data_IF_264117181031
#
_entry.id   IF_264117181031
#
_cell.length_a   1.000
_cell.length_b   1.000
_cell.length_c   1.000
_cell.angle_alpha   90.00
_cell.angle_beta   90.00
_cell.angle_gamma   90.00
#
_symmetry.space_group_name_H-M   'P 1'
#
loop_
_entity.id
_entity.type
_entity.pdbx_description
1 polymer ?
#
# COMPACT_ATOMS: atom_id res chain seq x y z
N UNK A 1 -28.73 5.12 5.93
CA UNK A 1 -27.57 5.76 5.79
C UNK A 1 -26.67 5.76 4.85
N UNK A 2 -26.87 5.60 3.26
CA UNK A 2 -26.11 4.99 2.35
C UNK A 2 -24.69 4.97 2.49
N UNK A 3 -24.16 3.80 2.23
CA UNK A 3 -23.16 3.48 2.79
C UNK A 3 -21.72 4.43 0.98
N UNK A 4 -21.55 5.03 1.54
CA UNK A 4 -20.55 5.65 0.46
C UNK A 4 -19.46 4.32 0.26
N UNK A 5 -19.64 3.80 -1.02
CA UNK A 5 -18.72 2.48 -1.18
C UNK A 5 -17.47 3.39 -1.52
N UNK A 6 -16.79 2.58 -0.49
CA UNK A 6 -15.35 3.77 -0.79
C UNK A 6 -15.04 3.04 -1.88
N UNK A 7 -14.82 4.43 -2.99
CA UNK A 7 -14.59 4.50 -4.24
C UNK A 7 -12.75 3.76 -4.27
N UNK A 8 -12.75 3.01 -4.70
CA UNK A 8 -11.37 1.95 -4.90
C UNK A 8 -11.08 2.47 -6.40
N UNK A 9 -9.44 2.89 -6.69
CA UNK A 9 -9.00 3.11 -7.74
C UNK A 9 -7.93 1.96 -7.82
N UNK A 10 -8.14 0.94 -9.11
CA UNK A 10 -7.41 0.10 -9.20
C UNK A 10 -5.85 0.87 -9.86
N UNK A 11 -4.84 0.90 -9.72
CA UNK A 11 -3.73 1.25 -10.18
C UNK A 11 -2.68 0.20 -10.70
N UNK A 12 -2.19 -0.16 -11.86
CA UNK A 12 -1.07 -0.77 -12.07
C UNK A 12 0.64 -0.58 -11.82
N UNK A 13 1.76 -1.12 -11.39
CA UNK A 13 2.34 -0.93 -11.10
C UNK A 13 3.62 -1.71 -11.84
N UNK A 14 4.83 -0.88 -12.88
CA UNK A 14 6.13 -1.74 -13.06
C UNK A 14 7.12 -2.19 -12.26
N UNK A 15 7.34 -3.18 -11.68
CA UNK A 15 8.38 -3.63 -10.59
C UNK A 15 9.16 -4.54 -11.44
N UNK A 16 10.86 -4.90 -10.77
CA UNK A 16 11.69 -5.99 -11.28
C UNK A 16 11.02 -7.13 -10.67
N UNK A 17 10.87 -8.06 -11.17
CA UNK A 17 10.26 -9.06 -11.05
C UNK A 17 10.71 -9.57 -9.65
N UNK A 18 12.48 -9.63 -9.73
CA UNK A 18 12.94 -10.61 -8.63
C UNK A 18 12.65 -9.44 -7.29
N UNK A 19 12.63 -8.06 -7.18
CA UNK A 19 12.12 -7.34 -6.42
C UNK A 19 10.41 -7.91 -5.72
N UNK A 20 9.83 -8.35 -6.44
CA UNK A 20 8.29 -8.35 -6.34
C UNK A 20 8.40 -9.77 -5.68
N UNK A 21 9.14 -10.49 -6.14
CA UNK A 21 8.97 -12.10 -5.61
C UNK A 21 9.94 -12.08 -3.91
N UNK A 22 10.71 -11.21 -3.63
CA UNK A 22 11.18 -11.04 -2.56
C UNK A 22 10.47 -10.27 -1.72
N UNK A 23 9.79 -8.87 -2.11
CA UNK A 23 8.98 -8.37 -1.12
C UNK A 23 7.63 -9.38 -0.65
N UNK A 24 7.28 -10.11 -1.65
CA UNK A 24 5.98 -11.03 -1.43
C UNK A 24 6.35 -11.71 -0.48
N UNK A 25 7.69 -12.62 -0.48
CA UNK A 25 8.15 -13.94 0.68
C UNK A 25 8.38 -12.48 2.02
N UNK A 26 8.83 -11.36 1.77
CA UNK A 26 9.28 -10.76 3.31
C UNK A 26 7.82 -10.78 4.13
N UNK A 27 7.07 -10.49 3.09
CA UNK A 27 5.62 -9.90 3.88
C UNK A 27 4.60 -11.08 4.17
N UNK A 28 5.10 -12.38 3.31
CA UNK A 28 4.52 -13.68 3.82
C UNK A 28 4.98 -14.18 5.20
N UNK A 29 5.90 -14.01 5.60
CA UNK A 29 6.45 -14.52 6.50
C UNK A 29 6.18 -13.70 8.29
N UNK A 30 5.54 -12.22 7.67
CA UNK A 30 4.43 -11.53 8.46
C UNK A 30 3.50 -11.76 8.40
N UNK A 31 2.65 -12.63 7.82
CA UNK A 31 1.24 -12.44 7.86
C UNK A 31 0.69 -11.83 6.90
N UNK A 32 1.36 -10.46 6.11
CA UNK A 32 0.91 -9.44 5.25
C UNK A 32 0.56 -9.85 3.93
N UNK A 33 -0.09 -8.83 3.29
CA UNK A 33 -0.37 -9.12 1.96
C UNK A 33 0.32 -7.92 1.04
N UNK A 34 0.40 -7.79 0.07
CA UNK A 34 1.29 -7.18 -0.79
C UNK A 34 0.49 -5.56 -0.97
N UNK A 35 -1.18 -5.86 -1.03
CA UNK A 35 -2.01 -4.91 -1.54
C UNK A 35 -2.30 -3.87 -0.25
N UNK A 36 -2.33 -4.53 0.99
CA UNK A 36 -2.50 -3.75 1.99
C UNK A 36 -1.03 -3.04 2.37
N UNK A 37 -0.24 -3.78 2.65
CA UNK A 37 1.30 -3.01 2.80
C UNK A 37 1.46 -1.86 2.09
N UNK A 38 0.90 -1.92 0.67
CA UNK A 38 1.63 -0.46 -0.49
C UNK A 38 0.54 0.33 0.05
N UNK A 39 -1.11 0.12 0.32
CA UNK A 39 -2.03 0.94 0.79
C UNK A 39 -1.51 1.76 2.28
N UNK A 40 -1.26 1.31 2.74
CA UNK A 40 -0.44 1.58 3.80
C UNK A 40 0.26 2.24 3.90
N UNK A 41 1.99 1.63 3.38
CA UNK A 41 2.62 2.75 3.28
C UNK A 41 1.55 4.20 2.22
N UNK A 42 1.13 4.00 1.31
CA UNK A 42 0.57 5.27 0.79
C UNK A 42 0.30 6.27 1.87
N UNK A 43 -0.32 5.68 2.78
CA UNK A 43 -1.01 6.59 3.86
C UNK A 43 0.16 7.25 4.77
N UNK A 44 0.96 6.23 4.70
CA UNK A 44 2.23 6.80 5.92
C UNK A 44 2.66 7.69 5.42
N UNK A 45 2.87 7.73 3.89
CA UNK A 45 3.20 8.81 3.03
C UNK A 45 2.56 10.09 2.94
N UNK A 46 1.57 9.94 3.03
CA UNK A 46 0.62 11.15 2.99
C UNK A 46 0.42 12.07 4.72
N UNK A 47 0.53 10.97 5.26
CA UNK A 47 0.86 11.91 6.83
C UNK A 47 1.98 12.47 7.25
N UNK A 48 3.25 11.85 7.34
CA UNK A 48 4.38 11.94 7.25
C UNK A 48 4.35 13.55 6.52
N UNK A 49 3.90 13.44 5.22
CA UNK A 49 4.18 14.85 4.33
C UNK A 49 3.02 16.05 5.31
N UNK A 50 1.89 15.43 5.67
CA UNK A 50 0.59 16.36 6.32
C UNK A 50 1.39 16.91 7.56
N UNK A 51 2.10 15.94 8.77
CA UNK A 51 2.82 16.59 9.71
C UNK A 51 4.00 17.57 9.48
N UNK A 52 4.72 17.89 8.34
CA UNK A 52 5.53 18.71 7.51
C UNK A 52 5.43 20.22 7.49
N UNK A 53 3.91 20.08 7.25
CA UNK A 53 3.13 21.56 7.22
C UNK A 53 2.22 22.34 8.25
N UNK A 54 2.96 21.80 9.62
CA UNK A 54 2.16 22.43 10.30
C UNK A 54 3.40 23.77 10.96
#
# INVERSE_FOLDING_TARGET
MEQKKNEMTSISVRVPKQLYADYKKALMSEGKIVTYDLRNHMSDVIESKKGLGK
#
